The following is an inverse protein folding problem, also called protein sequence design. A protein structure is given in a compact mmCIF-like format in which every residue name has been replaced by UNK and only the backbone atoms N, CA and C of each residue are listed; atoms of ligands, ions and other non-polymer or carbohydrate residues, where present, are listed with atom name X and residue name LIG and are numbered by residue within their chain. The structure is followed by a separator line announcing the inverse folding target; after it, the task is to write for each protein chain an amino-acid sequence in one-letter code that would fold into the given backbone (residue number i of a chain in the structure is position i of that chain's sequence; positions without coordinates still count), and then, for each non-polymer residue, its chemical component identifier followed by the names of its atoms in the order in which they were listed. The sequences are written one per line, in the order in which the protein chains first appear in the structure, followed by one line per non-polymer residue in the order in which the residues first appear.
data_IF_020790549901
#
_entry.id   IF_020790549901
#
_cell.length_a   1.000
_cell.length_b   1.000
_cell.length_c   1.000
_cell.angle_alpha   90.00
_cell.angle_beta   90.00
_cell.angle_gamma   90.00
#
_symmetry.space_group_name_H-M   'P 1'
#
loop_
_entity.id
_entity.type
_entity.pdbx_description
1 polymer ?
#
# COMPACT_ATOMS: atom_id res chain seq x y z
N UNK A 1 -11.68 11.00 -7.03
CA UNK A 1 -10.51 10.52 -7.64
C UNK A 1 -9.92 9.33 -7.86
N UNK A 2 -9.50 8.58 -9.14
CA UNK A 2 -9.44 7.53 -9.00
C UNK A 2 -8.59 6.82 -8.39
N UNK A 3 -9.15 5.46 -7.93
CA UNK A 3 -8.53 4.43 -6.63
C UNK A 3 -7.58 3.54 -7.93
N UNK A 4 -6.83 3.80 -8.25
CA UNK A 4 -5.71 3.10 -9.24
C UNK A 4 -5.21 2.14 -8.09
N UNK A 5 -5.60 0.48 -7.98
CA UNK A 5 -4.82 -0.36 -7.14
C UNK A 5 -3.56 -0.02 -6.74
N UNK A 6 -3.32 0.15 -5.40
CA UNK A 6 -1.35 0.45 -5.40
C UNK A 6 -0.98 -0.65 -5.98
N UNK A 7 -0.16 -1.19 -6.81
CA UNK A 7 0.95 -2.26 -6.84
C UNK A 7 1.73 -2.10 -5.74
N UNK A 8 1.49 -3.01 -4.58
CA UNK A 8 2.04 -2.54 -3.07
C UNK A 8 1.82 -3.57 -2.43
N UNK A 9 2.12 -4.02 -1.41
CA UNK A 9 2.08 -4.21 0.25
C UNK A 9 1.07 -3.15 0.91
N UNK A 10 0.09 -4.05 1.26
CA UNK A 10 -0.64 -3.11 2.38
C UNK A 10 -0.65 -3.87 3.53
N UNK A 11 -1.65 -2.98 4.70
CA UNK A 11 -2.12 -3.04 5.88
C UNK A 11 -2.89 -2.81 6.16
N UNK A 12 -3.90 -3.43 6.93
CA UNK A 12 -5.53 -2.86 7.46
C UNK A 12 -4.86 -2.49 8.78
N UNK A 13 -5.50 -1.00 8.69
CA UNK A 13 -5.52 -0.06 10.11
C UNK A 13 -6.10 -0.71 10.92
N UNK A 14 -7.23 -1.54 11.02
CA UNK A 14 -8.80 -1.99 11.64
C UNK A 14 -8.13 -3.13 12.40
N UNK A 15 -7.27 -4.40 11.72
CA UNK A 15 -6.91 -5.44 12.09
C UNK A 15 -5.40 -6.13 11.96
N UNK A 16 -4.39 -5.37 11.73
CA UNK A 16 -2.96 -5.42 10.93
C UNK A 16 -3.05 -6.47 9.96
N UNK A 17 -3.53 -7.14 9.39
CA UNK A 17 -3.92 -7.84 7.97
C UNK A 17 -3.05 -7.28 7.21
N UNK A 18 -2.04 -8.17 6.56
CA UNK A 18 -0.87 -7.72 5.87
C UNK A 18 -1.36 -8.53 4.26
N UNK A 19 -0.96 -7.65 3.89
CA UNK A 19 -1.17 -8.31 2.21
C UNK A 19 -0.25 -7.72 1.03
N UNK A 20 0.41 -8.95 0.27
CA UNK A 20 1.43 -8.80 -0.33
C UNK A 20 0.94 -8.16 -1.85
N UNK A 21 -0.44 -8.35 -2.23
CA UNK A 21 -1.09 -8.12 -3.60
C UNK A 21 -2.58 -7.52 -3.13
N UNK A 22 -2.88 -6.07 -3.06
CA UNK A 22 -3.94 -5.44 -2.68
C UNK A 22 -4.81 -5.82 -4.03
N UNK A 23 -4.65 -6.16 -4.76
CA UNK A 23 -5.66 -7.01 -6.17
C UNK A 23 -6.67 -8.31 -6.01
N UNK A 24 -5.44 -9.30 -5.24
CA UNK A 24 -5.73 -10.20 -5.44
C UNK A 24 -6.52 -11.00 -3.89
N UNK A 25 -5.92 -10.40 -2.50
CA UNK A 25 -6.12 -10.40 -1.37
C UNK A 25 -6.88 -9.80 -0.79
N UNK A 26 -7.52 -8.54 -1.40
CA UNK A 26 -8.94 -7.60 -0.42
C UNK A 26 -9.90 -8.16 -1.11
N UNK A 27 -11.21 -8.26 -0.47
CA UNK A 27 -12.29 -8.14 -1.19
C UNK A 27 -12.81 -7.17 -2.00
N UNK A 28 -13.13 -7.46 -2.77
CA UNK A 28 -13.90 -6.21 -3.90
C UNK A 28 -15.59 -6.66 -3.92
N UNK A 29 -16.09 -5.25 -3.82
CA UNK A 29 -17.41 -4.86 -4.35
C UNK A 29 -18.03 -3.62 -5.10
N UNK A 30 -18.86 -3.97 -5.89
CA UNK A 30 -19.37 -2.40 -6.26
C UNK A 30 -20.00 -1.45 -5.28
N UNK A 31 -19.68 -0.54 -5.47
CA UNK A 31 -20.15 0.83 -4.41
C UNK A 31 -21.77 0.83 -4.65
N UNK A 32 -22.51 0.78 -3.69
CA UNK A 32 -24.09 0.89 -3.71
C UNK A 32 -24.28 2.38 -4.36
N UNK A 33 -23.73 3.25 -4.23
CA UNK A 33 -23.63 4.45 -4.53
C UNK A 33 -24.02 5.06 -6.01
N UNK A 34 -22.42 4.67 -6.34
CA UNK A 34 -21.63 4.65 -7.92
C UNK A 34 -21.27 3.21 -7.93
N UNK A 35 -22.21 2.84 -9.04
CA UNK A 35 -21.95 1.69 -9.49
C UNK A 35 -20.13 1.54 -10.61
N UNK A 36 -19.43 2.30 -10.59
CA UNK A 36 -18.35 2.58 -11.79
C UNK A 36 -17.58 2.59 -10.50
N UNK A 37 -17.31 2.89 -9.21
CA UNK A 37 -16.19 2.78 -8.11
C UNK A 37 -16.43 1.31 -7.84
N UNK A 38 -15.22 0.78 -7.63
CA UNK A 38 -15.28 -0.79 -6.92
C UNK A 38 -14.50 0.05 -5.06
N UNK A 39 -15.74 -0.77 -4.29
CA UNK A 39 -14.67 -0.75 -2.70
C UNK A 39 -13.96 -2.06 -2.45
N UNK A 40 -13.09 -1.73 -1.44
CA UNK A 40 -12.27 -2.54 -0.88
C UNK A 40 -12.69 -3.14 0.20
N UNK A 41 -12.29 -4.47 0.82
CA UNK A 41 -12.87 -4.43 1.47
C UNK A 41 -11.63 -5.74 2.52
N UNK A 42 -11.55 -5.77 3.80
CA UNK A 42 -10.38 -6.53 4.34
C UNK A 42 -10.99 -7.78 4.19
N UNK A 43 -10.60 -9.05 4.30
CA UNK A 43 -10.48 -10.40 4.19
C UNK A 43 -11.04 -10.79 5.78
N UNK A 44 -10.62 -10.38 7.04
CA UNK A 44 -10.22 -10.52 7.87
C UNK A 44 -11.69 -10.28 8.81
N UNK A 45 -11.60 -8.64 8.48
CA UNK A 45 -12.29 -7.97 9.75
C UNK A 45 -13.31 -7.33 8.88
N UNK A 46 -13.21 -7.33 7.67
CA UNK A 46 -14.63 -6.86 6.78
C UNK A 46 -14.75 -5.45 6.42
N UNK A 47 -13.30 -4.86 7.53
CA UNK A 47 -13.43 -3.35 7.16
C UNK A 47 -12.91 -2.61 5.89
N UNK A 48 -13.77 -1.59 5.41
CA UNK A 48 -14.18 -1.33 4.00
C UNK A 48 -12.88 0.03 4.18
N UNK A 49 -12.23 -0.21 2.75
CA UNK A 49 -11.08 1.30 2.81
C UNK A 49 -10.29 1.56 3.82
N UNK A 50 -10.03 0.69 4.60
CA UNK A 50 -9.15 0.54 5.43
C UNK A 50 -7.81 0.02 5.68
N UNK A 51 -7.36 0.43 4.28
CA UNK A 51 -6.10 -0.02 4.00
C UNK A 51 -4.90 0.87 4.12
N UNK A 52 -3.59 0.96 4.27
CA UNK A 52 -2.50 1.47 4.15
C UNK A 52 -1.29 0.74 3.34
N UNK A 53 -0.75 2.03 2.49
CA UNK A 53 0.50 1.08 2.18
C UNK A 53 1.88 0.86 3.07
N UNK A 54 2.79 -0.52 3.02
CA UNK A 54 3.40 -0.49 3.61
C UNK A 54 4.51 -0.56 2.85
N UNK A 55 5.76 -0.89 3.68
CA UNK A 55 6.99 -0.96 2.94
C UNK A 55 7.18 -1.60 1.79
N UNK A 56 7.83 -1.51 0.62
CA UNK A 56 8.75 -2.39 -0.33
C UNK A 56 9.57 -3.25 -0.07
N UNK A 57 10.17 -2.77 1.48
CA UNK A 57 11.53 -3.87 1.76
C UNK A 57 10.71 -5.43 2.26
N UNK A 58 11.77 -6.38 1.30
CA UNK A 58 10.80 -7.42 2.00
C UNK A 58 11.33 -7.46 3.42
N UNK A 59 10.15 -8.48 4.53
CA UNK A 59 9.68 -8.28 5.43
C UNK A 59 9.42 -7.55 6.51
N UNK A 60 9.72 -6.33 5.49
CA UNK A 60 9.28 -5.26 6.29
C UNK A 60 6.96 -4.96 6.00
N UNK A 61 6.62 -4.55 6.96
CA UNK A 61 5.13 -4.08 7.09
C UNK A 61 4.98 -2.95 7.59
N UNK A 62 6.33 -1.95 8.09
CA UNK A 62 5.89 -0.95 8.30
C UNK A 62 5.11 0.25 7.24
N UNK A 63 4.48 1.10 7.72
CA UNK A 63 3.34 1.97 7.27
C UNK A 63 4.82 2.86 6.17
N UNK A 64 4.02 2.83 5.20
CA UNK A 64 5.28 3.90 3.77
C UNK A 64 5.05 5.39 4.73
N UNK A 65 6.13 5.83 5.64
CA UNK A 65 6.65 7.32 5.26
C UNK A 65 6.83 8.50 4.26
N UNK A 66 7.94 8.00 3.42
CA UNK A 66 8.83 8.11 2.16
C UNK A 66 8.75 7.54 0.74
N UNK A 67 8.23 8.30 -0.08
CA UNK A 67 8.92 7.91 -1.46
C UNK A 67 10.31 8.28 -1.73
N UNK A 68 10.59 7.13 -2.44
CA UNK A 68 12.26 7.14 -2.94
C UNK A 68 11.79 6.70 -4.83
N UNK A 69 13.02 8.29 -5.20
CA UNK A 69 13.46 7.27 -6.44
C UNK A 69 14.70 6.19 -6.56
N UNK A 70 13.97 5.67 -7.55
CA UNK A 70 14.95 4.09 -7.63
C UNK A 70 15.31 4.17 -9.17
N UNK A 71 16.25 3.47 -9.56
CA UNK A 71 16.94 2.90 -10.89
C UNK A 71 15.72 2.43 -11.70
N UNK A 72 15.15 2.18 -11.17
CA UNK A 72 13.51 1.36 -11.18
C UNK A 72 12.48 2.02 -11.62
N UNK A 73 12.32 3.02 -11.21
CA UNK A 73 10.86 3.84 -11.06
C UNK A 73 10.98 4.47 -8.66
N UNK A 74 9.77 4.59 -8.84
CA UNK A 74 9.45 4.83 -7.37
C UNK A 74 9.36 3.95 -6.53
N UNK A 75 9.97 3.68 -5.68
CA UNK A 75 9.74 2.63 -4.14
C UNK A 75 9.34 3.36 -3.08
N UNK A 76 8.34 2.83 -2.37
CA UNK A 76 7.59 3.22 -1.64
C UNK A 76 8.42 2.87 -0.23
N UNK A 77 9.07 3.12 0.59
CA UNK A 77 9.95 2.67 1.99
C UNK A 77 9.61 3.48 3.33
N UNK A 78 9.26 3.07 4.29
CA UNK A 78 9.38 3.48 5.87
C UNK A 78 10.70 4.05 6.22
N UNK A 79 10.55 4.73 7.31
CA UNK A 79 11.74 5.41 7.62
C UNK A 79 12.67 5.02 8.09
N UNK A 80 12.80 3.60 8.44
CA UNK A 80 13.94 2.86 8.86
C UNK A 80 14.63 2.17 7.10
N UNK A 81 13.75 2.28 6.32
CA UNK A 81 14.14 2.12 5.35
C UNK A 81 14.42 2.96 4.51
N UNK A 82 14.39 4.24 4.29
CA UNK A 82 14.64 5.30 3.51
C UNK A 82 16.20 5.10 3.28
N UNK A 83 16.20 5.96 1.88
CA UNK A 83 17.48 5.68 1.41
C UNK A 83 18.75 6.31 2.48
N UNK A 84 19.66 6.02 2.88
CA UNK A 84 20.60 7.05 3.09
C UNK A 84 20.77 7.65 1.90
N UNK A 85 21.22 8.80 1.22
CA UNK A 85 21.72 9.63 0.88
C UNK A 85 23.20 8.78 0.08
N UNK A 86 23.21 8.96 -1.00
CA UNK A 86 24.44 8.78 -1.30
C UNK A 86 24.92 10.06 -1.09
N UNK A 87 25.94 10.62 -0.03
CA UNK A 87 26.46 11.64 0.01
C UNK A 87 27.18 12.06 -0.96
N UNK A 88 27.12 12.81 -1.84
CA UNK A 88 27.97 13.27 -3.20
C UNK A 88 28.05 12.81 -4.52
N UNK A 89 27.42 13.29 -5.54
CA UNK A 89 27.95 13.39 -6.85
C UNK A 89 27.88 14.82 -7.61
N UNK A 90 29.18 15.31 -6.98
CA UNK A 90 29.51 16.70 -7.65
C UNK A 90 29.08 17.79 -7.61
#
# INVERSE_FOLDING_TARGET
MSTKPQAGKTVCEMCEYQSSNAFLDHLNGVNPFNVEEIIHGCPECKSIDSFRSACDEPGCWELVSCGTPSAGGYRTTCRAHKPREKAGDA
#
